data_IF_070898886552
#
_entry.id   IF_070898886552
#
_cell.length_a   1.000
_cell.length_b   1.000
_cell.length_c   1.000
_cell.angle_alpha   90.00
_cell.angle_beta   90.00
_cell.angle_gamma   90.00
#
_symmetry.space_group_name_H-M   'P 1'
#
loop_
_entity.id
_entity.type
_entity.pdbx_description
1 polymer ?
#
# COMPACT_ATOMS: atom_id res chain seq x y z
N UNK A 1 -25.59 -38.40 -5.70
CA UNK A 1 -24.85 -37.17 -5.60
C UNK A 1 -23.48 -36.65 -5.36
N UNK A 2 -22.69 -37.31 -6.44
CA UNK A 2 -21.12 -36.60 -5.67
C UNK A 2 -20.06 -36.77 -6.98
N UNK A 3 -20.50 -35.39 -7.48
CA UNK A 3 -19.40 -35.15 -8.77
C UNK A 3 -19.55 -34.18 -8.90
N UNK A 4 -18.69 -33.16 -7.99
CA UNK A 4 -18.10 -31.91 -8.49
C UNK A 4 -17.34 -31.43 -7.07
N UNK A 5 -16.15 -31.90 -6.79
CA UNK A 5 -15.18 -31.25 -6.47
C UNK A 5 -13.97 -31.28 -6.73
N UNK A 6 -14.22 -31.16 -8.03
CA UNK A 6 -12.20 -30.84 -8.94
C UNK A 6 -12.43 -29.86 -9.99
N UNK A 7 -12.49 -28.04 -9.22
CA UNK A 7 -12.53 -27.21 -10.00
C UNK A 7 -11.91 -27.51 -11.74
N UNK A 8 -11.89 -27.16 -13.00
CA UNK A 8 -11.19 -27.67 -13.88
C UNK A 8 -10.46 -26.39 -14.07
N UNK A 9 -8.91 -26.78 -14.83
CA UNK A 9 -8.27 -25.38 -15.16
C UNK A 9 -8.93 -24.04 -15.43
N UNK A 10 -9.81 -23.89 -16.03
CA UNK A 10 -10.52 -22.86 -16.25
C UNK A 10 -10.96 -22.25 -15.09
N UNK A 11 -11.88 -23.16 -14.35
CA UNK A 11 -12.38 -21.98 -13.37
C UNK A 11 -11.57 -21.96 -12.06
N UNK A 12 -10.38 -22.91 -12.23
CA UNK A 12 -9.29 -21.74 -11.02
C UNK A 12 -8.38 -20.67 -11.96
N UNK A 13 -8.43 -20.14 -13.25
CA UNK A 13 -8.35 -19.19 -13.99
C UNK A 13 -9.21 -18.28 -13.74
N UNK A 14 -10.43 -18.13 -13.55
CA UNK A 14 -11.67 -17.34 -13.73
C UNK A 14 -11.90 -16.43 -12.04
N UNK A 15 -11.49 -17.98 -11.26
CA UNK A 15 -10.89 -17.14 -9.51
C UNK A 15 -9.75 -16.67 -9.61
N UNK A 16 -8.88 -16.76 -10.20
CA UNK A 16 -7.45 -16.19 -9.61
C UNK A 16 -7.65 -14.58 -10.95
N UNK A 17 -8.27 -14.57 -11.73
CA UNK A 17 -8.23 -13.77 -12.17
C UNK A 17 -8.87 -12.70 -11.65
N UNK A 18 -9.97 -12.80 -10.73
CA UNK A 18 -10.80 -11.89 -10.18
C UNK A 18 -9.95 -11.42 -8.55
N UNK A 19 -9.68 -12.63 -8.06
CA UNK A 19 -8.75 -12.29 -7.11
C UNK A 19 -7.39 -11.35 -7.36
N UNK A 20 -6.64 -11.50 -8.27
CA UNK A 20 -5.65 -10.91 -8.81
C UNK A 20 -6.53 -9.20 -9.13
N UNK A 21 -7.56 -8.99 -9.93
CA UNK A 21 -7.90 -7.41 -10.29
C UNK A 21 -8.19 -7.10 -8.92
N UNK A 22 -8.37 -7.87 -7.61
CA UNK A 22 -9.00 -7.33 -6.58
C UNK A 22 -8.10 -7.21 -5.54
N UNK A 23 -6.92 -7.64 -5.61
CA UNK A 23 -5.57 -7.72 -5.13
C UNK A 23 -4.84 -6.62 -5.65
N UNK A 24 -5.10 -6.47 -6.78
CA UNK A 24 -3.89 -4.87 -7.62
C UNK A 24 -4.51 -3.67 -7.06
N UNK A 25 -3.79 -3.70 -5.61
CA UNK A 25 -3.61 -2.19 -5.13
C UNK A 25 -4.13 -1.30 -6.33
N UNK A 26 -5.20 -0.47 -6.26
CA UNK A 26 -5.27 0.59 -7.71
C UNK A 26 -4.22 1.30 -7.11
N UNK A 27 -3.18 1.80 -8.11
CA UNK A 27 -2.04 2.42 -8.25
C UNK A 27 -3.01 4.03 -8.13
N UNK A 28 -2.24 4.79 -7.17
CA UNK A 28 -2.74 6.23 -7.17
C UNK A 28 -3.90 6.33 -6.31
N UNK A 29 -3.86 5.53 -4.66
CA UNK A 29 -4.87 5.67 -4.05
C UNK A 29 -4.36 6.50 -3.00
N UNK A 30 -4.56 7.36 -2.16
CA UNK A 30 -4.23 8.03 -1.02
C UNK A 30 -4.50 6.81 0.36
N UNK A 31 -3.50 6.52 1.01
CA UNK A 31 -3.39 5.61 2.38
C UNK A 31 -3.07 6.36 3.42
N UNK A 32 -3.44 6.17 4.36
CA UNK A 32 -3.01 6.39 6.05
C UNK A 32 -1.71 5.94 6.52
N UNK A 33 -0.26 6.79 6.34
CA UNK A 33 0.61 6.02 6.64
C UNK A 33 0.90 6.60 8.41
N UNK A 34 1.78 5.42 9.22
CA UNK A 34 2.02 6.04 10.35
C UNK A 34 3.75 6.98 10.26
N UNK A 35 4.11 7.58 10.98
CA UNK A 35 5.43 8.06 11.07
C UNK A 35 6.13 7.41 12.05
N UNK A 36 7.46 6.06 11.08
CA UNK A 36 7.83 5.32 12.36
C UNK A 36 8.99 5.94 13.21
N UNK A 37 10.07 6.84 11.75
CA UNK A 37 11.01 7.61 12.20
C UNK A 37 11.25 8.68 11.17
N UNK A 38 11.95 9.90 11.16
CA UNK A 38 12.57 10.55 10.57
C UNK A 38 14.04 10.49 10.88
N UNK A 39 14.80 10.07 9.80
CA UNK A 39 16.05 10.65 9.31
C UNK A 39 15.94 11.88 8.21
N UNK A 40 17.91 12.29 8.26
CA UNK A 40 17.91 13.57 7.89
C UNK A 40 18.03 13.87 6.58
N UNK A 41 16.86 12.88 5.77
CA UNK A 41 16.85 13.22 4.38
C UNK A 41 15.55 12.38 3.57
N UNK A 42 14.98 11.51 4.90
CA UNK A 42 14.18 10.53 4.70
C UNK A 42 12.88 10.38 5.42
N UNK A 43 11.78 10.30 5.43
CA UNK A 43 11.07 9.80 6.49
C UNK A 43 10.29 8.77 6.69
N UNK A 44 10.25 7.98 7.12
CA UNK A 44 9.75 6.46 6.50
C UNK A 44 8.62 6.30 7.62
N UNK A 45 7.76 5.65 6.77
CA UNK A 45 6.15 5.76 7.11
C UNK A 45 5.88 4.18 6.76
N UNK A 46 5.09 4.05 7.71
CA UNK A 46 4.39 2.62 7.66
C UNK A 46 2.66 2.52 7.09
N UNK A 47 2.93 1.87 5.90
CA UNK A 47 1.51 2.35 5.20
C UNK A 47 0.62 0.76 5.38
N UNK A 48 0.87 -0.44 6.52
CA UNK A 48 0.26 -1.84 6.71
C UNK A 48 0.79 -2.86 5.39
N UNK A 49 1.69 -2.22 4.54
CA UNK A 49 2.34 -3.30 3.68
C UNK A 49 3.18 -3.68 3.89
N UNK A 50 4.29 -4.71 2.95
CA UNK A 50 5.20 -5.63 3.09
C UNK A 50 6.20 -4.77 3.38
N UNK A 51 6.08 -3.16 2.65
CA UNK A 51 7.12 -2.45 2.11
C UNK A 51 6.86 -0.84 3.04
N UNK A 52 8.30 -0.41 3.59
CA UNK A 52 7.92 1.03 4.00
C UNK A 52 8.33 1.72 3.37
N UNK A 53 7.03 3.06 3.25
CA UNK A 53 7.24 4.38 2.60
C UNK A 53 8.66 4.81 2.85
N UNK A 54 9.14 5.76 1.82
CA UNK A 54 10.13 6.81 2.35
C UNK A 54 9.98 7.50 1.53
N UNK A 55 10.14 8.78 1.78
CA UNK A 55 9.14 10.17 2.07
C UNK A 55 10.32 11.13 2.04
N UNK A 56 10.71 11.53 0.74
CA UNK A 56 11.70 12.80 1.18
C UNK A 56 11.41 14.10 1.96
N UNK A 57 12.09 14.17 2.96
CA UNK A 57 11.34 15.30 3.74
C UNK A 57 11.02 16.92 3.23
N UNK A 58 12.05 17.07 1.92
CA UNK A 58 11.07 17.61 1.17
C UNK A 58 9.57 18.36 0.68
N UNK A 59 9.37 16.76 0.58
CA UNK A 59 7.54 16.96 0.35
C UNK A 59 6.49 17.52 1.15
N UNK A 60 7.26 17.15 2.79
CA UNK A 60 6.78 17.63 3.85
C UNK A 60 7.07 19.09 4.07
N UNK A 61 7.69 20.07 3.63
CA UNK A 61 8.29 21.52 3.43
C UNK A 61 7.38 22.04 3.25
N UNK A 62 5.95 22.02 2.60
CA UNK A 62 4.75 22.41 2.27
C UNK A 62 4.16 22.39 2.89
N UNK A 63 3.57 22.04 4.22
CA UNK A 63 3.07 21.72 5.74
C UNK A 63 3.43 22.25 6.80
N UNK A 64 3.01 23.47 7.14
CA UNK A 64 3.65 24.39 8.59
C UNK A 64 3.96 23.48 9.61
N UNK A 65 3.64 22.17 9.75
CA UNK A 65 4.04 21.32 10.22
C UNK A 65 5.08 20.13 10.35
N UNK A 66 6.01 20.47 10.62
CA UNK A 66 6.91 19.03 10.53
C UNK A 66 6.51 17.77 11.12
N UNK A 67 6.79 16.80 10.31
CA UNK A 67 5.94 15.28 11.00
C UNK A 67 6.76 14.88 11.74
N UNK A 68 6.00 14.39 13.12
CA UNK A 68 7.33 13.76 14.14
C UNK A 68 6.61 12.11 14.19
N UNK A 69 7.63 11.23 14.93
CA UNK A 69 7.18 9.77 15.32
C UNK A 69 6.01 9.66 15.91
N UNK A 70 5.05 9.18 15.19
CA UNK A 70 3.64 9.12 15.62
C UNK A 70 2.41 9.27 15.34
N UNK A 71 2.85 9.98 14.23
CA UNK A 71 1.89 11.29 13.26
C UNK A 71 1.21 10.33 12.59
N UNK A 72 0.17 10.61 11.90
CA UNK A 72 -0.65 10.03 10.51
C UNK A 72 -0.64 11.08 9.78
N UNK A 73 -0.17 10.70 8.47
CA UNK A 73 0.43 11.51 7.38
C UNK A 73 -0.38 10.65 6.23
N UNK A 74 -1.21 11.15 5.16
CA UNK A 74 -1.95 10.73 4.03
C UNK A 74 -0.66 10.43 2.71
N UNK A 75 -0.42 9.27 2.62
CA UNK A 75 0.60 9.16 1.31
C UNK A 75 0.00 8.52 0.29
N UNK A 76 0.60 9.26 -0.90
CA UNK A 76 0.02 8.51 -2.43
C UNK A 76 0.87 7.90 -2.84
N UNK A 77 0.00 6.51 -2.93
CA UNK A 77 1.06 5.45 -4.13
C UNK A 77 1.62 5.70 -4.90
N UNK A 78 2.77 5.92 -5.38
CA UNK A 78 3.18 6.42 -7.01
C UNK A 78 3.55 4.65 -7.34
N UNK A 79 3.51 4.22 -8.69
CA UNK A 79 3.48 3.60 -9.07
C UNK A 79 4.76 2.38 -8.52
N UNK A 80 4.62 1.47 -8.56
CA UNK A 80 5.70 0.17 -8.47
C UNK A 80 6.36 -0.56 -9.54
#
# INVERSE_FOLDING_TARGET
>A
MSDSFNPTTDDFAAMFESSTAASAMQEGQVIPATVIRIDNDAVLVDIGLKTEGRIPVKEFSMEDKEPAPGDIVDVYLDRI
#
